data_IF_683569470905
#
_entry.id   IF_683569470905
#
_cell.length_a   1.000
_cell.length_b   1.000
_cell.length_c   1.000
_cell.angle_alpha   90.00
_cell.angle_beta   90.00
_cell.angle_gamma   90.00
#
_symmetry.space_group_name_H-M   'P 1'
#
loop_
_entity.id
_entity.type
_entity.pdbx_description
1 polymer ?
#
# COMPACT_ATOMS: atom_id res chain seq x y z
N UNK A 1 -6.07 -12.50 2.74
CA UNK A 1 -5.88 -11.41 1.31
C UNK A 1 -7.28 -10.64 1.75
N UNK A 2 -6.67 -8.93 1.97
CA UNK A 2 -7.29 -8.22 1.54
C UNK A 2 -8.81 -8.30 0.38
N UNK A 3 -9.81 -7.51 1.00
CA UNK A 3 -10.34 -6.93 -0.35
C UNK A 3 -10.04 -5.91 -1.10
N UNK A 4 -9.18 -5.11 -0.04
CA UNK A 4 -7.98 -3.98 -0.58
C UNK A 4 -7.32 -4.61 -1.65
N UNK A 5 -6.35 -5.97 -1.45
CA UNK A 5 -5.49 -6.15 -1.99
C UNK A 5 -6.20 -6.46 -3.84
N UNK A 6 -7.17 -7.56 -3.71
CA UNK A 6 -8.32 -7.60 -4.76
C UNK A 6 -8.26 -6.41 -5.77
N UNK A 7 -8.86 -5.50 -5.31
CA UNK A 7 -9.24 -3.91 -5.86
C UNK A 7 -7.47 -3.31 -6.62
N UNK A 8 -6.18 -3.17 -5.26
CA UNK A 8 -5.17 -2.87 -6.03
C UNK A 8 -4.60 -3.75 -7.33
N UNK A 9 -4.64 -4.79 -6.93
CA UNK A 9 -4.41 -5.60 -8.37
C UNK A 9 -5.07 -5.87 -9.14
N UNK A 10 -6.69 -5.93 -9.30
CA UNK A 10 -7.71 -6.17 -10.39
C UNK A 10 -7.01 -4.60 -11.34
N UNK A 11 -6.55 -2.81 -10.32
CA UNK A 11 -7.09 -2.15 -11.54
C UNK A 11 -5.44 -1.80 -11.74
N UNK A 12 -4.18 -2.00 -10.93
CA UNK A 12 -2.98 -1.86 -11.06
C UNK A 12 -2.73 -2.89 -12.26
N UNK A 13 -3.30 -3.99 -12.38
CA UNK A 13 -2.80 -4.87 -13.96
C UNK A 13 -3.59 -5.02 -14.84
N UNK A 14 -4.47 -3.99 -14.81
CA UNK A 14 -5.41 -3.54 -15.97
C UNK A 14 -4.26 -3.02 -16.83
N UNK A 15 -3.80 -3.48 -18.13
CA UNK A 15 -3.24 -2.58 -19.20
C UNK A 15 -3.32 -1.32 -19.32
N UNK A 16 -4.41 -0.59 -18.97
CA UNK A 16 -4.48 1.02 -19.39
C UNK A 16 -3.99 1.44 -18.19
N UNK A 17 -3.55 0.82 -16.95
CA UNK A 17 -3.02 1.85 -16.11
C UNK A 17 -1.30 2.35 -16.64
N UNK A 18 -1.40 3.09 -17.43
CA UNK A 18 0.16 3.29 -18.39
C UNK A 18 1.38 2.83 -16.96
N UNK A 19 2.52 2.40 -17.62
CA UNK A 19 3.36 2.54 -16.85
C UNK A 19 4.08 3.37 -16.16
N UNK A 20 4.06 4.38 -16.90
CA UNK A 20 3.96 6.05 -16.30
C UNK A 20 3.46 6.56 -15.18
N UNK A 21 2.76 5.96 -14.50
CA UNK A 21 2.01 5.99 -13.22
C UNK A 21 2.58 5.83 -11.91
N UNK A 22 3.26 4.48 -11.97
CA UNK A 22 4.27 3.91 -11.14
C UNK A 22 5.67 4.19 -11.37
N UNK A 23 6.28 4.76 -9.89
CA UNK A 23 7.63 4.58 -9.82
C UNK A 23 8.88 3.31 -10.84
N UNK A 24 9.39 3.79 -11.65
CA UNK A 24 10.53 2.54 -12.19
C UNK A 24 10.88 1.83 -11.33
N UNK A 25 11.63 2.03 -10.21
CA UNK A 25 11.96 1.50 -9.30
C UNK A 25 10.76 0.63 -8.39
N UNK A 26 9.33 1.07 -8.34
CA UNK A 26 8.57 0.30 -7.65
C UNK A 26 8.66 -1.33 -8.02
N UNK A 27 8.73 -1.93 -6.94
CA UNK A 27 8.73 -3.66 -7.55
C UNK A 27 7.28 -4.33 -7.00
N UNK A 28 6.66 -3.15 -5.78
CA UNK A 28 5.36 -4.15 -4.79
C UNK A 28 4.79 -3.76 -5.79
N UNK A 29 3.51 -5.06 -5.67
CA UNK A 29 2.05 -4.58 -6.10
C UNK A 29 1.86 -4.53 -7.57
N UNK A 30 3.26 -4.61 -8.63
CA UNK A 30 3.31 -4.59 -10.21
C UNK A 30 3.41 -6.19 -10.43
N UNK A 31 2.98 -6.08 -11.80
CA UNK A 31 2.54 -7.56 -12.47
C UNK A 31 4.23 -7.65 -13.13
N UNK A 32 5.06 -8.84 -12.83
CA UNK A 32 6.47 -9.02 -13.25
C UNK A 32 7.20 -8.49 -12.60
N UNK A 33 7.09 -8.07 -11.22
CA UNK A 33 7.98 -7.70 -10.13
C UNK A 33 7.83 -8.57 -9.17
N UNK A 34 9.17 -8.92 -8.11
CA UNK A 34 8.59 -9.53 -6.80
C UNK A 34 9.65 -8.75 -5.84
N UNK A 35 9.64 -8.64 -4.92
CA UNK A 35 10.58 -8.82 -3.59
C UNK A 35 12.37 -9.30 -3.76
N UNK A 36 12.21 -10.16 -4.66
CA UNK A 36 13.64 -10.70 -5.46
C UNK A 36 13.93 -9.91 -6.42
N UNK A 37 13.30 -8.92 -7.14
CA UNK A 37 13.48 -8.19 -8.74
C UNK A 37 14.07 -7.25 -7.53
N UNK A 38 13.18 -6.70 -6.72
CA UNK A 38 13.80 -5.47 -5.93
C UNK A 38 15.05 -5.67 -5.34
N UNK A 39 15.43 -6.74 -4.34
CA UNK A 39 16.39 -6.67 -3.87
C UNK A 39 18.03 -6.85 -5.38
N UNK A 40 17.74 -7.82 -5.74
CA UNK A 40 18.29 -7.50 -7.28
C UNK A 40 18.56 -6.28 -7.51
N UNK A 41 18.03 -5.38 -8.14
CA UNK A 41 18.01 -4.00 -8.55
C UNK A 41 18.62 -3.35 -7.36
N UNK A 42 18.85 -3.57 -6.23
CA UNK A 42 19.22 -2.38 -4.97
C UNK A 42 21.24 -3.19 -5.00
N UNK A 43 20.89 -4.55 -5.11
CA UNK A 43 22.73 -5.03 -4.95
C UNK A 43 23.43 -4.67 -5.83
N UNK A 44 22.76 -4.92 -7.35
CA UNK A 44 23.38 -4.23 -8.39
C UNK A 44 24.14 -2.97 -8.56
N UNK A 45 23.47 -1.85 -7.90
CA UNK A 45 23.12 -0.29 -7.63
C UNK A 45 24.52 -0.57 -6.86
N UNK A 46 24.58 -1.44 -5.55
CA UNK A 46 25.75 -0.96 -5.08
C UNK A 46 27.28 -1.85 -5.66
N UNK A 47 26.99 -3.09 -6.38
CA UNK A 47 28.19 -3.48 -7.25
C UNK A 47 28.81 -2.38 -8.09
N UNK A 48 27.80 -1.77 -8.33
CA UNK A 48 28.09 -0.89 -9.41
C UNK A 48 28.66 0.74 -9.54
N UNK A 49 28.05 1.04 -7.96
CA UNK A 49 29.39 2.16 -7.58
C UNK A 49 29.93 1.51 -6.19
N UNK A 50 30.09 0.45 -6.21
CA UNK A 50 31.73 0.02 -5.87
C UNK A 50 32.82 -0.19 -6.63
N UNK A 51 32.29 -0.66 -7.72
CA UNK A 51 32.98 -0.84 -8.70
C UNK A 51 33.83 -0.07 -9.40
N UNK A 52 32.83 1.72 -9.54
CA UNK A 52 33.08 2.77 -9.60
C UNK A 52 34.11 3.82 -8.73
N UNK A 53 34.25 3.16 -7.13
CA UNK A 53 35.05 3.39 -6.17
C UNK A 53 34.03 4.97 -5.30
N UNK A 54 32.91 4.70 -5.63
CA UNK A 54 31.96 5.30 -4.68
C UNK A 54 31.91 5.11 -3.61
N UNK A 55 31.70 5.84 -2.61
CA UNK A 55 30.97 5.71 -0.89
C UNK A 55 29.75 5.62 -1.27
N UNK A 56 28.76 4.39 -1.04
CA UNK A 56 27.45 4.52 -0.71
C UNK A 56 26.70 3.90 0.46
N UNK A 57 25.47 5.10 0.64
CA UNK A 57 24.66 4.40 1.55
C UNK A 57 23.79 4.13 1.15
N UNK A 58 23.22 3.18 2.08
CA UNK A 58 21.71 2.23 1.80
C UNK A 58 21.02 3.09 3.32
N UNK A 59 19.67 3.90 2.85
CA UNK A 59 18.43 3.86 3.78
C UNK A 59 17.57 3.26 3.78
N UNK A 60 17.26 2.31 4.84
CA UNK A 60 15.49 1.64 4.83
C UNK A 60 14.97 2.23 5.65
N UNK A 61 13.45 2.57 4.74
CA UNK A 61 12.57 2.98 6.11
C UNK A 61 11.34 1.88 6.15
N UNK A 62 10.78 1.58 6.91
CA UNK A 62 9.77 1.55 7.04
C UNK A 62 8.47 2.15 8.03
N UNK A 63 7.62 2.01 7.28
CA UNK A 63 6.13 3.10 7.78
C UNK A 63 5.39 2.39 8.10
N UNK A 64 4.90 2.08 9.72
CA UNK A 64 4.21 1.39 10.57
C UNK A 64 2.90 1.89 10.37
N UNK A 65 1.54 0.96 9.82
CA UNK A 65 0.30 1.07 9.47
C UNK A 65 0.09 2.42 8.26
N UNK A 66 1.13 2.54 7.31
CA UNK A 66 0.72 3.19 6.25
C UNK A 66 -0.94 3.78 5.70
N UNK A 67 -1.23 2.79 5.78
CA UNK A 67 -2.78 2.93 5.50
C UNK A 67 -4.01 3.53 6.72
N UNK A 68 -3.27 3.29 7.80
CA UNK A 68 -3.99 3.80 8.66
C UNK A 68 -3.30 5.32 9.09
N UNK A 69 -2.31 5.46 8.65
CA UNK A 69 -1.79 7.46 8.99
C UNK A 69 -2.04 8.14 7.67
N UNK A 70 -2.02 7.14 6.24
CA UNK A 70 -2.25 8.66 5.61
C UNK A 70 -3.75 9.29 5.65
N UNK A 71 -3.83 10.70 5.22
CA UNK A 71 -5.52 11.09 5.67
C UNK A 71 -5.52 10.72 4.17
N UNK A 72 -7.34 10.64 4.59
CA UNK A 72 -8.23 9.65 3.68
C UNK A 72 -8.13 10.63 2.67
N UNK A 73 -8.19 11.74 2.76
CA UNK A 73 -8.46 13.03 1.62
C UNK A 73 -7.54 12.68 0.76
N UNK A 74 -6.36 12.93 1.19
CA UNK A 74 -5.08 12.95 0.38
C UNK A 74 -4.54 12.11 -0.89
N UNK A 75 -5.04 10.32 -0.43
CA UNK A 75 -5.44 9.38 -0.40
C UNK A 75 -6.59 9.18 -2.05
N UNK A 76 -8.25 9.89 -1.60
CA UNK A 76 -8.52 10.07 -2.32
C UNK A 76 -8.31 11.27 -3.62
N UNK A 77 -8.07 12.47 -3.07
CA UNK A 77 -7.36 13.29 -4.28
C UNK A 77 -6.33 12.53 -5.43
N UNK A 78 -5.36 11.64 -4.44
CA UNK A 78 -4.25 11.19 -5.45
C UNK A 78 -5.01 10.08 -6.31
N UNK A 79 -5.98 9.62 -6.16
CA UNK A 79 -6.82 8.20 -6.93
C UNK A 79 -7.47 9.18 -8.09
N UNK A 80 -8.14 9.98 -7.80
CA UNK A 80 -8.66 11.04 -8.60
C UNK A 80 -7.64 10.99 -10.06
N UNK A 81 -6.52 11.83 -9.65
CA UNK A 81 -5.39 12.04 -9.97
C UNK A 81 -4.96 11.22 -11.51
N UNK A 82 -5.16 10.12 -10.39
CA UNK A 82 -4.45 8.51 -11.34
C UNK A 82 -6.04 7.95 -11.96
N UNK A 83 -7.02 9.52 -12.41
CA UNK A 83 -7.95 8.95 -13.09
C UNK A 83 -9.09 7.69 -12.78
N UNK A 84 -8.76 7.33 -12.03
CA UNK A 84 -10.00 6.62 -11.17
C UNK A 84 -11.19 7.56 -10.68
N UNK A 85 -12.63 6.92 -11.01
CA UNK A 85 -13.29 7.67 -10.99
C UNK A 85 -14.67 7.11 -10.92
N UNK A 86 -15.96 7.90 -10.30
CA UNK A 86 -17.35 7.10 -10.88
C UNK A 86 -17.47 6.13 -9.43
N UNK A 87 -18.25 4.67 -9.43
CA UNK A 87 -18.60 3.86 -8.48
C UNK A 87 -17.32 3.36 -7.65
N UNK A 88 -16.25 3.57 -8.12
CA UNK A 88 -14.77 2.77 -7.62
C UNK A 88 -14.17 4.11 -6.75
N UNK A 89 -14.68 5.02 -7.21
CA UNK A 89 -14.12 6.27 -6.20
C UNK A 89 -15.04 6.44 -4.84
N UNK A 90 -16.43 6.60 -4.95
CA UNK A 90 -17.71 6.07 -3.86
C UNK A 90 -17.07 4.64 -3.29
N UNK A 91 -16.81 3.69 -3.94
CA UNK A 91 -16.25 2.92 -2.87
C UNK A 91 -15.18 2.80 -2.04
N UNK A 92 -14.31 3.32 -2.61
CA UNK A 92 -12.82 4.02 -1.55
C UNK A 92 -13.35 4.94 -0.89
N UNK A 93 -13.94 5.60 -0.76
CA UNK A 93 -14.79 6.84 -0.19
C UNK A 93 -15.52 6.11 0.82
N UNK A 94 -16.10 5.35 0.31
CA UNK A 94 -17.02 4.37 1.59
C UNK A 94 -15.86 3.56 2.15
N UNK A 95 -15.00 2.81 1.78
CA UNK A 95 -14.46 2.19 2.69
C UNK A 95 -13.10 2.41 3.45
N UNK A 96 -13.31 3.92 3.44
CA UNK A 96 -12.02 5.00 4.29
C UNK A 96 -12.74 5.32 5.20
N UNK A 97 -14.49 5.79 5.42
CA UNK A 97 -14.94 6.32 5.87
C UNK A 97 -15.02 5.82 7.33
N UNK A 98 -15.24 5.92 8.40
CA UNK A 98 -15.64 5.60 9.12
C UNK A 98 -16.19 4.12 9.99
N UNK A 99 -15.15 3.37 9.93
CA UNK A 99 -15.14 1.98 9.96
C UNK A 99 -15.59 1.32 11.29
N UNK A 100 -16.31 0.63 11.54
CA UNK A 100 -16.64 -0.19 12.75
C UNK A 100 -16.51 -2.03 12.27
N UNK A 101 -16.35 -2.59 13.73
CA UNK A 101 -15.76 -3.95 13.71
C UNK A 101 -16.33 -4.21 14.23
N UNK A 102 -17.42 -5.78 14.48
CA UNK A 102 -17.59 -6.62 15.88
C UNK A 102 -17.01 -8.15 15.68
N UNK A 103 -16.92 -8.34 16.68
CA UNK A 103 -16.63 -9.85 16.74
C UNK A 103 -17.77 -10.57 17.73
N UNK A 104 -17.71 -12.07 16.14
CA UNK A 104 -18.53 -12.83 16.38
C UNK A 104 -17.82 -14.13 17.66
N UNK A 105 -18.61 -14.63 18.67
CA UNK A 105 -18.08 -15.73 18.95
C UNK A 105 -19.29 -16.78 20.18
N UNK A 106 -19.35 -18.06 19.44
CA UNK A 106 -19.95 -18.93 19.90
C UNK A 106 -21.35 -18.37 19.39
N UNK A 107 -21.70 -17.62 18.43
CA UNK A 107 -23.26 -17.23 18.53
C UNK A 107 -23.65 -15.32 19.12
N UNK A 108 -22.46 -15.20 19.82
CA UNK A 108 -22.94 -14.19 20.49
C UNK A 108 -21.54 -12.91 19.64
N UNK A 109 -22.57 -11.64 19.31
CA UNK A 109 -21.59 -10.57 18.37
C UNK A 109 -21.65 -9.85 19.48
N UNK A 110 -19.99 -9.19 19.27
CA UNK A 110 -19.67 -7.83 20.09
C UNK A 110 -20.32 -6.18 19.85
N UNK A 111 -20.86 -5.88 20.70
CA UNK A 111 -21.02 -4.35 20.50
C UNK A 111 -19.74 -3.61 19.06
N UNK A 112 -20.08 -2.86 18.06
CA UNK A 112 -19.77 -2.15 16.82
C UNK A 112 -18.87 -1.40 18.11
N UNK A 113 -17.35 -1.63 17.77
CA UNK A 113 -16.01 -1.32 18.23
C UNK A 113 -15.29 -0.02 16.79
N UNK A 114 -15.31 0.91 17.02
CA UNK A 114 -14.41 1.79 15.85
C UNK A 114 -13.22 1.25 15.58
N UNK A 115 -12.67 1.23 14.71
CA UNK A 115 -11.55 0.63 14.52
C UNK A 115 -10.43 1.73 15.47
N UNK A 116 -9.65 1.13 15.84
CA UNK A 116 -8.38 1.80 16.60
C UNK A 116 -7.58 2.20 15.70
N UNK A 117 -6.72 3.62 16.06
CA UNK A 117 -5.73 4.15 15.61
C UNK A 117 -4.68 3.33 15.89
N UNK A 118 -4.11 2.64 15.48
CA UNK A 118 -2.35 1.46 15.92
C UNK A 118 -1.71 2.21 16.93
N UNK A 119 -2.29 2.97 17.23
CA UNK A 119 -0.66 3.89 18.32
C UNK A 119 -0.79 3.05 19.65
N UNK A 120 -1.83 2.04 19.77
CA UNK A 120 -2.01 0.93 20.92
C UNK A 120 -1.42 -0.56 20.58
N UNK A 121 -0.70 -0.63 19.65
CA UNK A 121 0.42 -1.98 19.48
C UNK A 121 1.36 -1.88 20.54
N UNK A 122 2.16 -0.73 21.31
CA UNK A 122 2.99 -0.91 21.84
C UNK A 122 2.77 -1.47 23.52
N UNK A 123 2.27 -2.42 23.80
CA UNK A 123 2.08 -2.90 25.37
C UNK A 123 1.27 -4.08 25.07
N UNK A 124 2.74 -5.44 24.77
CA UNK A 124 2.99 -6.91 25.16
C UNK A 124 4.45 -6.78 25.27
#
# INVERSE_FOLDING_TARGET
GNQLDLVFTRNCASPNITNDLLDPNQSGFRAGHSTETALLAVTEALHVAKSRSLTSVLLLLDLSAVFDTVDHRILLSSLVDMGISGSVLTWFESYLADRSYQVAWRGSLSSPAPSLPVSRRDRC
#
